data_IF_214072724066
#
_entry.id   IF_214072724066
#
_cell.length_a   1.000
_cell.length_b   1.000
_cell.length_c   1.000
_cell.angle_alpha   90.00
_cell.angle_beta   90.00
_cell.angle_gamma   90.00
#
_symmetry.space_group_name_H-M   'P 1'
#
loop_
_entity.id
_entity.type
_entity.pdbx_description
1 polymer ?
#
# COMPACT_ATOMS: atom_id res chain seq x y z
N UNK A 1 17.15 -15.25 -26.97
CA UNK A 1 17.52 -16.01 -26.82
C UNK A 1 16.11 -16.50 -25.75
N UNK A 2 15.07 -17.54 -26.35
CA UNK A 2 13.40 -17.09 -25.61
C UNK A 2 13.97 -18.11 -24.22
N UNK A 3 13.88 -17.53 -22.65
CA UNK A 3 13.33 -17.98 -21.27
C UNK A 3 12.24 -18.56 -21.50
N UNK A 4 11.43 -19.97 -21.31
CA UNK A 4 10.35 -20.52 -21.54
C UNK A 4 10.51 -20.40 -19.86
N UNK A 5 9.45 -20.04 -19.41
CA UNK A 5 8.86 -19.84 -18.02
C UNK A 5 7.77 -21.11 -17.96
N UNK A 6 7.88 -22.32 -17.61
CA UNK A 6 6.91 -23.49 -16.65
C UNK A 6 6.34 -22.93 -15.71
N UNK A 7 4.99 -22.47 -15.71
CA UNK A 7 4.60 -22.54 -13.96
C UNK A 7 3.50 -23.93 -14.17
N UNK A 8 3.68 -24.61 -12.68
CA UNK A 8 2.93 -25.56 -12.31
C UNK A 8 2.09 -24.85 -11.15
N UNK A 9 0.89 -24.45 -11.02
CA UNK A 9 -0.16 -24.46 -9.83
C UNK A 9 -0.64 -25.68 -9.64
N UNK A 10 -0.09 -26.11 -8.27
CA UNK A 10 -0.73 -27.80 -7.88
C UNK A 10 -1.70 -27.02 -6.61
N UNK A 11 -2.47 -27.83 -7.17
CA UNK A 11 -4.00 -28.22 -6.34
C UNK A 11 -3.84 -29.07 -4.83
N UNK A 12 -4.44 -28.62 -3.84
CA UNK A 12 -4.05 -28.84 -2.68
C UNK A 12 -4.76 -30.67 -2.99
N UNK A 13 -3.89 -31.77 -2.52
CA UNK A 13 -4.05 -33.27 -2.58
C UNK A 13 -4.17 -33.57 -1.13
N UNK A 14 -5.61 -33.82 -0.26
CA UNK A 14 -5.27 -33.93 1.09
C UNK A 14 -4.31 -35.45 1.30
N UNK A 15 -3.44 -35.86 2.12
CA UNK A 15 -2.85 -37.14 2.39
C UNK A 15 -2.03 -36.87 4.02
N UNK A 16 -2.23 -38.12 4.93
CA UNK A 16 -2.72 -38.13 6.23
C UNK A 16 -0.77 -37.95 6.79
N UNK A 17 -1.36 -37.20 7.96
CA UNK A 17 -0.43 -36.78 9.27
C UNK A 17 0.38 -38.07 9.69
N UNK A 18 1.66 -38.20 9.82
CA UNK A 18 2.83 -38.71 10.24
C UNK A 18 3.52 -38.14 11.18
N UNK A 19 3.70 -38.14 12.59
CA UNK A 19 4.65 -37.05 13.10
C UNK A 19 6.25 -37.85 13.40
N UNK A 20 7.22 -36.91 12.65
CA UNK A 20 8.21 -37.67 13.23
C UNK A 20 9.15 -36.05 13.87
N UNK A 21 9.05 -36.06 14.73
CA UNK A 21 10.06 -34.95 15.96
C UNK A 21 11.59 -34.99 15.34
N UNK A 22 12.09 -33.97 14.56
CA UNK A 22 13.22 -33.50 14.18
C UNK A 22 13.32 -32.10 14.35
N UNK A 23 14.22 -31.90 15.16
CA UNK A 23 14.95 -30.53 15.48
C UNK A 23 15.78 -29.54 14.59
N UNK A 24 14.94 -28.95 13.30
CA UNK A 24 15.38 -28.41 12.44
C UNK A 24 15.12 -27.03 12.80
N UNK A 25 16.30 -25.88 12.66
CA UNK A 25 16.70 -24.00 12.78
C UNK A 25 15.69 -24.34 11.37
N UNK A 26 14.60 -23.63 11.47
CA UNK A 26 13.78 -23.44 10.31
C UNK A 26 14.06 -21.46 9.98
N UNK A 27 15.03 -21.64 9.26
CA UNK A 27 15.14 -20.46 8.43
C UNK A 27 14.27 -20.52 7.65
N UNK A 28 12.94 -18.96 8.11
CA UNK A 28 12.31 -18.77 6.96
C UNK A 28 12.75 -17.92 6.20
N UNK A 29 12.77 -18.87 4.68
CA UNK A 29 12.99 -17.91 3.83
C UNK A 29 11.97 -17.42 3.22
N UNK A 30 11.96 -16.26 3.45
CA UNK A 30 11.48 -15.29 2.82
C UNK A 30 10.61 -14.89 1.73
N UNK A 31 9.36 -15.36 1.18
CA UNK A 31 8.40 -15.62 0.08
C UNK A 31 8.50 -14.84 -0.96
N UNK A 32 8.89 -13.45 -0.27
CA UNK A 32 9.39 -12.01 -1.22
C UNK A 32 10.66 -11.94 -1.14
N UNK A 33 11.51 -11.25 -2.57
CA UNK A 33 12.69 -11.28 -2.26
C UNK A 33 12.73 -9.30 -2.30
N UNK A 34 13.69 -8.74 -1.47
CA UNK A 34 13.76 -7.10 -1.20
C UNK A 34 13.81 -6.69 -2.46
N UNK A 35 13.41 -5.82 -2.57
CA UNK A 35 13.40 -4.68 -3.90
C UNK A 35 14.47 -4.16 -3.69
N UNK A 36 15.26 -3.94 -5.17
CA UNK A 36 16.33 -3.03 -5.49
C UNK A 36 15.87 -1.64 -5.40
N UNK A 37 17.45 -1.02 -4.86
CA UNK A 37 17.53 0.38 -4.79
C UNK A 37 18.21 0.96 -6.11
N UNK A 38 17.72 1.91 -6.41
CA UNK A 38 18.41 2.14 -7.60
C UNK A 38 19.60 3.05 -7.30
N UNK A 39 21.19 2.73 -8.28
CA UNK A 39 21.66 3.44 -7.87
C UNK A 39 21.92 5.41 -7.80
N UNK A 40 21.10 5.77 -8.66
CA UNK A 40 20.90 7.73 -8.40
C UNK A 40 19.24 7.66 -9.03
N UNK A 41 19.04 9.20 -8.87
CA UNK A 41 17.63 9.49 -9.23
C UNK A 41 17.63 10.20 -10.45
N UNK A 42 18.56 9.98 -11.28
CA UNK A 42 18.47 10.64 -12.75
C UNK A 42 17.70 10.14 -13.53
N UNK A 43 17.08 10.90 -14.20
CA UNK A 43 16.05 10.85 -15.29
C UNK A 43 16.63 9.87 -16.21
N UNK A 44 17.71 9.69 -16.93
CA UNK A 44 18.34 8.92 -17.90
C UNK A 44 18.56 7.27 -17.00
N UNK A 45 18.91 7.30 -15.84
CA UNK A 45 18.34 6.12 -15.00
C UNK A 45 17.54 5.39 -14.46
N UNK A 46 16.73 6.36 -14.15
CA UNK A 46 15.03 5.61 -14.37
C UNK A 46 14.46 5.19 -15.53
N UNK A 47 14.84 6.05 -16.41
CA UNK A 47 13.85 5.76 -18.14
C UNK A 47 15.15 4.73 -18.38
N UNK A 48 16.19 4.24 -18.40
CA UNK A 48 16.64 3.05 -19.02
C UNK A 48 16.57 2.13 -18.04
N UNK A 49 16.14 2.17 -16.73
CA UNK A 49 16.48 0.70 -15.71
C UNK A 49 15.13 0.35 -15.10
N UNK A 50 14.22 1.49 -15.36
CA UNK A 50 12.83 1.21 -14.88
C UNK A 50 11.68 1.69 -15.68
N UNK A 51 11.62 2.53 -16.23
CA UNK A 51 10.60 3.10 -17.19
C UNK A 51 10.07 2.67 -18.33
N UNK A 52 11.34 2.27 -18.81
CA UNK A 52 11.27 1.96 -20.30
C UNK A 52 11.15 0.24 -19.86
N UNK A 53 11.95 -0.33 -19.76
CA UNK A 53 11.87 -2.01 -19.23
C UNK A 53 10.47 -2.07 -18.37
N UNK A 54 9.58 -1.08 -18.24
CA UNK A 54 8.91 -1.95 -16.96
C UNK A 54 8.93 -2.54 -15.39
N UNK A 55 10.39 -1.91 -14.92
CA UNK A 55 11.03 -2.94 -13.71
C UNK A 55 10.72 -1.77 -12.84
N UNK A 56 10.08 -2.20 -11.31
CA UNK A 56 9.73 -1.53 -10.70
C UNK A 56 11.33 -1.63 -9.32
N UNK A 57 11.62 -0.72 -8.71
CA UNK A 57 12.67 -0.16 -8.12
C UNK A 57 12.23 1.18 -7.17
N UNK A 58 12.83 0.81 -6.34
CA UNK A 58 13.15 1.58 -4.82
C UNK A 58 13.97 3.16 -5.51
N UNK A 59 13.87 4.48 -5.47
CA UNK A 59 14.67 4.89 -5.95
C UNK A 59 16.10 5.27 -4.86
N UNK A 60 16.75 6.22 -5.00
CA UNK A 60 17.86 6.41 -3.66
C UNK A 60 16.76 6.66 -2.31
N UNK A 61 17.43 6.38 -1.23
CA UNK A 61 16.44 6.71 0.01
C UNK A 61 16.40 7.88 0.04
N UNK A 62 15.64 8.91 0.58
CA UNK A 62 15.45 9.83 0.24
C UNK A 62 14.76 10.68 -0.20
N UNK A 63 14.91 10.00 -1.67
CA UNK A 63 14.75 10.92 -2.60
C UNK A 63 14.23 12.42 -2.82
N UNK A 64 13.10 12.34 -2.17
CA UNK A 64 11.76 13.09 -2.29
C UNK A 64 11.74 13.77 -0.93
N UNK A 65 13.02 14.08 0.16
CA UNK A 65 12.96 14.51 1.31
C UNK A 65 12.61 16.29 1.59
N UNK A 66 12.82 16.96 -0.04
CA UNK A 66 12.08 18.02 0.42
C UNK A 66 11.14 18.49 -0.99
N UNK A 67 9.55 17.63 -0.82
CA UNK A 67 9.18 18.09 -0.91
C UNK A 67 8.46 18.66 0.41
N UNK A 68 7.10 19.82 0.03
CA UNK A 68 6.76 20.78 0.62
C UNK A 68 5.77 20.12 1.63
N UNK A 69 5.09 19.25 1.04
CA UNK A 69 4.26 18.67 2.03
C UNK A 69 5.05 17.71 3.02
N UNK A 70 6.19 17.09 2.94
CA UNK A 70 6.95 17.17 4.73
C UNK A 70 6.87 17.41 5.23
N UNK A 71 7.30 19.03 4.95
CA UNK A 71 7.53 19.66 6.04
C UNK A 71 6.17 20.78 6.59
N UNK A 72 5.32 21.04 5.24
CA UNK A 72 4.49 21.48 6.13
C UNK A 72 3.35 20.71 6.97
N UNK A 73 2.48 19.29 6.28
CA UNK A 73 1.55 18.38 6.57
C UNK A 73 1.96 18.03 7.41
N UNK A 74 3.12 17.50 8.28
CA UNK A 74 3.86 16.59 8.95
C UNK A 74 4.48 17.47 10.13
N UNK A 75 4.71 17.08 11.61
CA UNK A 75 5.47 17.65 12.53
C UNK A 75 6.41 16.67 13.07
N UNK A 76 7.63 16.92 13.26
CA UNK A 76 8.96 16.08 13.74
C UNK A 76 8.18 15.38 14.95
N UNK A 77 8.71 14.39 15.81
CA UNK A 77 8.57 13.38 16.82
C UNK A 77 9.62 14.42 17.92
N UNK A 78 9.20 15.08 18.59
CA UNK A 78 9.74 16.01 19.60
C UNK A 78 11.00 14.86 20.63
N UNK A 79 11.86 15.39 20.28
CA UNK A 79 12.95 14.66 21.67
C UNK A 79 13.39 13.50 21.64
N UNK A 80 13.45 12.17 20.75
CA UNK A 80 13.89 11.00 20.53
C UNK A 80 14.42 10.31 18.95
N UNK A 81 15.89 10.53 19.07
CA UNK A 81 15.99 10.15 17.72
C UNK A 81 15.25 8.44 17.45
N UNK A 82 14.45 8.47 16.88
CA UNK A 82 13.70 7.29 16.61
C UNK A 82 14.12 7.31 15.34
N UNK A 83 14.04 6.07 14.26
CA UNK A 83 14.40 6.19 13.07
C UNK A 83 13.32 6.50 11.97
N UNK A 84 12.01 7.14 12.35
CA UNK A 84 10.93 7.81 11.41
C UNK A 84 11.34 8.96 12.64
N UNK A 85 11.38 10.34 11.99
CA UNK A 85 10.86 11.54 12.68
C UNK A 85 9.49 12.14 12.63
N UNK A 86 8.86 11.65 12.48
CA UNK A 86 7.68 12.35 11.70
C UNK A 86 6.65 11.86 13.03
N UNK A 87 5.89 12.56 14.05
CA UNK A 87 5.01 12.00 15.35
C UNK A 87 3.84 12.58 14.61
N UNK A 88 3.59 13.08 14.28
CA UNK A 88 1.90 13.56 14.12
C UNK A 88 1.18 14.67 12.71
N UNK A 89 0.59 14.96 12.30
CA UNK A 89 -0.34 15.54 11.84
C UNK A 89 0.14 16.97 11.96
N UNK A 90 0.13 17.81 10.76
CA UNK A 90 0.09 18.97 11.12
C UNK A 90 -1.58 19.75 11.07
N UNK A 91 -2.17 19.43 12.20
CA UNK A 91 -3.25 19.98 11.78
C UNK A 91 -3.49 21.30 12.12
N UNK A 92 -2.60 22.34 12.49
CA UNK A 92 -2.99 23.73 12.27
C UNK A 92 -3.19 24.02 11.16
N UNK A 93 -2.00 23.69 10.26
CA UNK A 93 -1.74 23.68 8.96
C UNK A 93 -3.09 23.65 7.90
N UNK A 94 -3.53 21.84 8.28
CA UNK A 94 -4.37 21.67 7.18
C UNK A 94 -5.34 22.57 7.76
N UNK A 95 -6.28 22.37 9.15
CA UNK A 95 -7.40 23.45 9.22
C UNK A 95 -7.43 24.72 8.86
N UNK A 96 -6.36 25.50 8.68
CA UNK A 96 -6.79 26.68 8.21
C UNK A 96 -6.72 26.80 6.64
N UNK A 97 -5.99 25.93 6.03
CA UNK A 97 -6.07 26.02 4.54
C UNK A 97 -7.03 25.06 3.94
N UNK A 98 -7.21 24.07 4.28
CA UNK A 98 -8.57 22.90 3.92
C UNK A 98 -9.62 21.99 4.72
N UNK A 99 -9.88 23.08 5.85
CA UNK A 99 -10.69 22.24 6.52
C UNK A 99 -12.62 22.07 5.94
N UNK A 100 -12.72 23.09 5.17
CA UNK A 100 -14.00 22.92 4.44
C UNK A 100 -13.62 21.89 3.45
N UNK A 101 -12.68 21.73 2.87
CA UNK A 101 -12.54 20.72 1.56
C UNK A 101 -13.16 19.41 1.84
N UNK A 102 -14.06 19.42 0.64
CA UNK A 102 -14.55 17.81 0.64
C UNK A 102 -13.91 16.49 0.22
N UNK A 103 -13.44 15.80 0.75
CA UNK A 103 -12.12 14.65 1.02
C UNK A 103 -12.77 13.21 1.14
N UNK A 104 -12.55 12.25 0.44
CA UNK A 104 -12.98 10.87 0.56
C UNK A 104 -12.43 10.35 1.54
N UNK A 105 -12.78 8.99 2.30
CA UNK A 105 -12.84 8.66 3.79
C UNK A 105 -13.32 7.71 3.71
N UNK A 106 -12.24 6.55 4.52
CA UNK A 106 -12.86 5.43 4.32
C UNK A 106 -12.53 5.17 6.28
N UNK A 107 -13.92 4.66 6.40
CA UNK A 107 -14.28 4.54 7.66
C UNK A 107 -14.40 2.41 7.96
N UNK A 108 -13.33 2.58 9.14
CA UNK A 108 -13.28 1.17 9.24
C UNK A 108 -13.62 0.82 11.09
N UNK A 109 -14.85 0.23 11.05
CA UNK A 109 -15.20 -0.16 12.12
C UNK A 109 -14.73 -1.80 12.59
N UNK A 110 -14.53 -1.51 14.02
CA UNK A 110 -14.07 -2.67 14.68
C UNK A 110 -15.56 -3.41 15.28
N UNK A 111 -16.27 -4.99 15.14
CA UNK A 111 -17.28 -4.92 16.00
C UNK A 111 -16.45 -4.86 17.62
N UNK A 112 -17.43 -4.45 18.77
CA UNK A 112 -17.66 -4.50 19.81
C UNK A 112 -17.54 -5.62 20.55
N UNK A 113 -16.85 -6.47 21.26
CA UNK A 113 -16.83 -7.66 22.18
C UNK A 113 -18.18 -8.14 22.01
N UNK A 114 -18.95 -8.81 21.96
CA UNK A 114 -19.98 -9.19 22.56
C UNK A 114 -20.18 -10.06 23.12
N UNK A 115 -20.48 -9.82 24.45
CA UNK A 115 -20.17 -10.70 25.67
C UNK A 115 -20.28 -11.99 25.81
N UNK A 116 -21.21 -12.53 24.85
CA UNK A 116 -22.27 -13.74 24.48
C UNK A 116 -21.38 -14.60 23.88
N UNK A 117 -20.45 -14.65 23.16
CA UNK A 117 -19.43 -15.12 22.26
C UNK A 117 -18.43 -16.06 22.84
N UNK A 118 -18.27 -16.82 23.33
CA UNK A 118 -17.33 -17.58 23.69
C UNK A 118 -17.04 -18.14 22.36
N UNK A 119 -15.57 -18.36 22.23
CA UNK A 119 -14.88 -19.29 21.33
C UNK A 119 -15.12 -19.12 19.83
N UNK A 120 -14.79 -18.04 19.21
CA UNK A 120 -13.89 -19.02 18.00
C UNK A 120 -12.89 -17.93 17.32
N UNK A 121 -11.83 -18.18 16.57
CA UNK A 121 -10.35 -17.68 16.64
C UNK A 121 -10.44 -15.99 16.23
N UNK A 122 -10.02 -15.80 16.44
CA UNK A 122 -9.64 -14.20 16.33
C UNK A 122 -9.14 -13.48 14.86
N UNK A 123 -9.68 -14.19 13.89
CA UNK A 123 -9.25 -14.19 12.64
C UNK A 123 -10.46 -13.56 11.66
N UNK A 124 -11.40 -13.96 12.26
CA UNK A 124 -13.11 -13.54 11.80
C UNK A 124 -13.82 -12.60 12.38
N UNK A 125 -13.12 -11.43 13.00
CA UNK A 125 -14.09 -10.67 13.18
C UNK A 125 -14.61 -9.94 11.91
N UNK A 126 -15.38 -9.48 11.21
CA UNK A 126 -16.35 -8.78 9.98
C UNK A 126 -16.27 -7.28 10.72
N UNK A 127 -14.79 -6.70 10.00
CA UNK A 127 -14.96 -5.01 10.06
C UNK A 127 -16.03 -4.41 9.26
N UNK A 128 -16.86 -3.68 9.87
CA UNK A 128 -17.77 -3.22 8.70
C UNK A 128 -17.20 -1.75 8.13
N UNK A 129 -17.23 -1.59 6.46
CA UNK A 129 -16.39 -0.56 5.84
C UNK A 129 -17.07 -0.11 4.82
N UNK A 130 -17.19 1.65 5.07
CA UNK A 130 -17.54 2.12 4.31
C UNK A 130 -17.12 3.58 3.77
N UNK A 131 -17.30 3.59 2.39
CA UNK A 131 -16.38 4.90 1.60
C UNK A 131 -17.71 6.28 1.99
N UNK A 132 -16.85 7.00 2.15
CA UNK A 132 -18.14 8.43 2.12
C UNK A 132 -17.06 9.79 2.03
N UNK A 133 -17.83 11.16 1.56
CA UNK A 133 -17.01 12.14 1.54
C UNK A 133 -17.07 12.72 2.99
N UNK A 134 -16.64 13.58 3.57
CA UNK A 134 -17.10 14.68 4.62
C UNK A 134 -15.86 15.34 4.63
N UNK A 135 -16.07 17.14 5.09
CA UNK A 135 -15.16 18.00 5.59
C UNK A 135 -13.78 17.32 6.15
N UNK A 136 -12.41 18.00 5.70
CA UNK A 136 -11.36 17.37 5.88
C UNK A 136 -11.15 17.55 7.54
N UNK A 137 -11.86 19.04 8.00
CA UNK A 137 -11.58 19.05 9.48
C UNK A 137 -11.98 17.58 10.47
N UNK A 138 -13.68 17.31 9.70
CA UNK A 138 -13.85 15.94 10.73
C UNK A 138 -12.64 14.56 10.68
N UNK A 139 -11.71 14.60 9.34
CA UNK A 139 -10.58 13.84 9.58
C UNK A 139 -9.24 14.65 10.55
N UNK A 140 -9.19 15.79 10.35
CA UNK A 140 -7.59 16.31 11.07
C UNK A 140 -8.41 16.53 12.80
N UNK A 141 -9.73 16.20 13.11
CA UNK A 141 -10.13 16.11 14.92
C UNK A 141 -10.07 14.78 14.99
N UNK A 142 -10.49 13.75 13.99
CA UNK A 142 -10.36 12.46 13.98
C UNK A 142 -9.04 11.98 14.66
N UNK A 143 -7.80 12.52 13.86
CA UNK A 143 -6.61 12.12 14.22
C UNK A 143 -6.02 12.49 15.52
N UNK A 144 -6.42 13.99 15.62
CA UNK A 144 -6.38 14.67 17.18
C UNK A 144 -6.67 13.73 18.03
N UNK A 145 -7.79 13.40 18.28
CA UNK A 145 -8.75 12.41 19.14
C UNK A 145 -8.18 11.18 19.28
N UNK A 146 -7.74 10.77 17.97
CA UNK A 146 -6.77 9.21 17.73
C UNK A 146 -5.53 9.14 18.37
N UNK A 147 -4.95 10.37 18.71
CA UNK A 147 -3.36 10.36 19.36
C UNK A 147 -3.32 10.23 20.58
N UNK A 148 -4.97 10.42 21.46
CA UNK A 148 -4.83 10.46 23.08
C UNK A 148 -5.49 8.91 23.68
N UNK A 149 -6.62 8.58 22.96
CA UNK A 149 -7.67 7.54 23.24
C UNK A 149 -8.03 6.63 22.15
N UNK A 150 -7.60 5.31 22.58
CA UNK A 150 -7.97 4.22 21.67
C UNK A 150 -9.48 4.15 20.97
N UNK A 151 -9.24 4.35 19.77
CA UNK A 151 -10.53 4.68 18.63
C UNK A 151 -11.82 3.13 18.61
N UNK A 152 -12.89 2.90 18.83
CA UNK A 152 -13.34 1.74 18.22
C UNK A 152 -13.38 1.97 16.48
N UNK A 153 -12.94 2.92 16.12
CA UNK A 153 -13.21 3.12 14.73
C UNK A 153 -12.26 4.14 13.87
N UNK A 154 -11.56 3.39 12.64
CA UNK A 154 -10.59 4.20 12.27
C UNK A 154 -10.71 4.82 10.88
N UNK A 155 -10.41 5.73 10.62
CA UNK A 155 -10.59 6.89 9.36
C UNK A 155 -9.97 6.75 8.85
N UNK A 156 -9.87 6.79 7.41
CA UNK A 156 -8.55 6.63 6.39
C UNK A 156 -8.63 7.74 5.29
N UNK A 157 -8.40 8.60 4.97
CA UNK A 157 -7.66 9.80 4.01
C UNK A 157 -7.53 8.62 3.18
N UNK A 158 -7.97 8.18 1.86
CA UNK A 158 -7.54 7.43 1.16
C UNK A 158 -7.86 7.79 -0.55
N UNK A 159 -7.12 7.86 -1.33
CA UNK A 159 -7.24 8.05 -3.20
C UNK A 159 -7.42 9.36 -2.47
N UNK A 160 -7.54 10.52 -1.77
CA UNK A 160 -7.83 11.50 -2.35
C UNK A 160 -7.19 12.40 -2.87
N UNK A 161 -8.14 12.65 -4.24
CA UNK A 161 -7.25 13.27 -5.45
C UNK A 161 -6.52 14.88 -4.79
N UNK A 162 -5.86 15.33 -5.84
CA UNK A 162 -5.40 16.89 -5.31
C UNK A 162 -6.24 17.83 -5.78
N UNK A 163 -7.18 17.38 -6.77
CA UNK A 163 -8.23 18.57 -7.13
C UNK A 163 -9.06 18.87 -6.25
N UNK A 164 -9.30 17.59 -5.24
CA UNK A 164 -10.25 17.52 -3.96
C UNK A 164 -9.55 19.08 -3.16
N UNK A 165 -8.68 19.05 -3.15
CA UNK A 165 -7.84 20.25 -1.89
C UNK A 165 -7.80 21.80 -2.44
N UNK A 166 -7.87 22.73 -1.66
CA UNK A 166 -7.47 24.24 -2.22
C UNK A 166 -6.21 24.26 -2.72
N UNK A 167 -6.01 25.53 -3.65
CA UNK A 167 -5.17 25.45 -4.48
C UNK A 167 -3.55 25.36 -3.58
N UNK A 168 -3.81 26.06 -1.98
CA UNK A 168 -2.37 26.31 -1.37
C UNK A 168 -2.19 24.83 -1.19
N UNK A 169 -2.92 23.94 -0.83
CA UNK A 169 -2.53 22.67 -0.67
C UNK A 169 -1.93 22.39 -1.82
N UNK A 170 -3.19 21.84 -2.96
CA UNK A 170 -2.33 21.70 -4.10
C UNK A 170 -1.05 21.77 -4.39
N UNK A 171 -0.28 23.21 -3.82
CA UNK A 171 1.31 23.60 -4.36
C UNK A 171 2.19 23.25 -3.59
N UNK A 172 1.36 22.02 -2.44
CA UNK A 172 2.71 21.23 -1.66
C UNK A 172 3.31 19.83 -2.24
N UNK A 173 2.71 19.50 -3.23
CA UNK A 173 3.09 18.27 -4.31
C UNK A 173 2.99 18.72 -5.75
N UNK A 174 4.37 19.31 -5.06
CA UNK A 174 5.11 19.63 -7.08
C UNK A 174 5.23 18.26 -8.08
N UNK A 175 5.14 18.50 -9.02
CA UNK A 175 5.16 17.45 -10.06
C UNK A 175 6.66 16.97 -10.13
N UNK A 176 7.16 15.93 -9.74
CA UNK A 176 8.42 15.45 -9.49
C UNK A 176 9.10 15.21 -11.44
N UNK A 177 10.62 15.46 -11.32
CA UNK A 177 11.05 16.08 -12.75
C UNK A 177 10.88 14.44 -13.01
N UNK A 178 10.83 13.60 -12.57
CA UNK A 178 10.92 11.86 -13.12
C UNK A 178 9.52 11.58 -14.28
N UNK A 179 8.56 12.29 -13.15
CA UNK A 179 7.15 12.09 -13.30
C UNK A 179 6.90 13.39 -14.80
N UNK A 180 7.19 14.16 -14.76
CA UNK A 180 7.12 15.00 -16.16
C UNK A 180 8.05 14.61 -17.35
N UNK A 181 9.09 14.09 -16.86
CA UNK A 181 10.12 13.76 -17.98
C UNK A 181 10.03 12.48 -18.61
N UNK A 182 10.32 11.32 -17.50
CA UNK A 182 10.44 10.46 -18.35
C UNK A 182 9.48 9.39 -19.01
N UNK A 183 8.29 9.88 -19.70
CA UNK A 183 7.32 9.53 -20.55
C UNK A 183 6.61 10.99 -21.54
N UNK A 184 5.50 10.96 -21.70
CA UNK A 184 4.72 12.00 -22.20
C UNK A 184 4.15 13.42 -21.52
N UNK A 185 4.80 12.68 -19.99
CA UNK A 185 5.25 13.99 -19.00
C UNK A 185 3.40 14.45 -18.65
N UNK A 186 2.27 13.68 -19.06
CA UNK A 186 0.88 13.66 -18.46
C UNK A 186 0.85 13.04 -17.21
N UNK A 187 0.21 13.93 -16.26
CA UNK A 187 -0.51 13.19 -14.90
C UNK A 187 -1.60 13.14 -15.11
N UNK A 188 -2.03 11.93 -15.12
CA UNK A 188 -3.10 11.29 -15.39
C UNK A 188 -4.18 11.94 -14.10
N UNK A 189 -3.30 11.38 -12.71
CA UNK A 189 -3.86 11.95 -11.13
C UNK A 189 -2.90 11.89 -10.03
N UNK A 190 -3.20 12.37 -9.05
CA UNK A 190 -2.15 12.55 -8.16
C UNK A 190 -3.35 12.53 -6.69
N UNK A 191 -3.14 11.69 -5.72
CA UNK A 191 -3.51 11.19 -5.19
C UNK A 191 -3.09 10.71 -3.62
N UNK A 192 -3.11 11.47 -2.56
CA UNK A 192 -2.83 11.48 -1.53
C UNK A 192 -3.58 10.80 -0.45
N UNK A 193 -2.71 9.84 0.81
CA UNK A 193 -3.49 8.98 1.45
C UNK A 193 -2.76 9.46 2.93
N UNK A 194 -3.56 9.21 3.85
CA UNK A 194 -3.32 9.74 5.17
C UNK A 194 -3.80 8.93 6.51
N UNK A 195 -3.72 8.31 7.24
CA UNK A 195 -3.93 7.91 8.46
C UNK A 195 -3.40 7.49 9.80
N UNK A 196 -4.10 6.52 10.47
CA UNK A 196 -3.27 5.62 11.60
C UNK A 196 -3.00 4.21 11.17
N UNK A 197 -1.50 3.61 11.00
CA UNK A 197 -1.68 2.35 11.15
C UNK A 197 -2.51 1.51 12.32
N UNK A 198 -2.44 0.29 11.86
CA UNK A 198 -2.64 -0.53 10.17
C UNK A 198 -3.02 0.24 9.56
N UNK A 199 -2.79 0.19 8.40
CA UNK A 199 -3.79 0.92 6.61
C UNK A 199 -3.00 -0.85 5.86
N UNK A 200 -4.13 -0.68 5.03
CA UNK A 200 -4.29 -2.18 4.17
C UNK A 200 -5.04 -1.58 2.67
N UNK A 201 -4.36 -1.85 1.62
CA UNK A 201 -4.73 -1.44 0.55
C UNK A 201 -4.61 -3.38 -0.07
N UNK A 202 -5.81 -3.56 -0.53
CA UNK A 202 -5.65 -4.96 -1.10
C UNK A 202 -4.92 -5.09 -2.73
N UNK A 203 -4.62 -5.84 -2.75
CA UNK A 203 -3.73 -6.45 -4.19
C UNK A 203 -4.74 -6.25 -5.19
N UNK A 204 -4.00 -5.39 -6.36
CA UNK A 204 -4.98 -4.88 -6.90
C UNK A 204 -3.62 -4.13 -8.40
N UNK A 205 -3.69 -4.15 -9.34
CA UNK A 205 -2.79 -3.11 -10.34
C UNK A 205 -3.65 -1.95 -10.98
N UNK A 206 -2.74 -0.60 -11.67
CA UNK A 206 -2.90 0.47 -11.38
C UNK A 206 -3.19 0.55 -12.68
N UNK A 207 -3.79 1.50 -13.68
CA UNK A 207 -4.11 1.34 -15.19
C UNK A 207 -2.54 2.28 -15.68
N UNK A 208 -1.74 2.99 -15.36
CA UNK A 208 -0.75 3.71 -15.63
C UNK A 208 0.33 3.70 -14.65
N UNK A 209 1.95 3.39 -15.00
CA UNK A 209 2.60 3.76 -14.35
C UNK A 209 2.56 4.39 -13.14
N UNK A 210 3.15 4.34 -11.84
CA UNK A 210 2.72 5.34 -10.56
C UNK A 210 4.22 5.16 -9.48
N UNK A 211 4.37 6.82 -9.76
CA UNK A 211 5.37 7.13 -8.34
C UNK A 211 5.18 7.19 -7.18
N UNK A 212 4.89 6.54 -6.13
CA UNK A 212 4.61 6.43 -5.09
C UNK A 212 5.71 6.86 -4.02
N UNK A 213 5.24 7.96 -3.38
CA UNK A 213 6.33 8.39 -2.38
C UNK A 213 5.83 8.17 -0.96
N UNK A 214 6.43 8.01 -0.06
CA UNK A 214 5.91 7.69 1.69
C UNK A 214 6.38 9.22 1.98
N UNK A 215 5.52 9.97 3.22
CA UNK A 215 5.73 10.94 3.66
C UNK A 215 5.09 10.69 4.82
N UNK A 216 5.40 10.41 5.55
CA UNK A 216 5.32 10.27 6.98
C UNK A 216 4.97 8.34 7.47
N UNK A 217 5.51 8.02 8.35
CA UNK A 217 5.55 6.96 8.80
C UNK A 217 6.33 5.68 7.93
N UNK A 218 5.70 4.38 8.37
CA UNK A 218 6.31 3.29 7.34
C UNK A 218 4.88 2.60 6.63
N UNK A 219 5.51 2.44 5.11
CA UNK A 219 4.69 1.17 3.99
C UNK A 219 5.56 -0.10 3.49
N UNK A 220 4.68 -1.03 3.87
CA UNK A 220 5.17 -2.59 3.35
C UNK A 220 4.54 -2.45 2.05
N UNK A 221 5.22 -2.36 0.97
CA UNK A 221 4.65 -2.75 -0.01
C UNK A 221 5.09 -4.20 -0.98
N UNK A 222 3.96 -5.33 -1.04
CA UNK A 222 4.22 -6.52 -1.68
C UNK A 222 3.65 -6.08 -3.13
N UNK A 223 5.13 -6.75 -4.63
CA UNK A 223 4.78 -6.24 -5.40
C UNK A 223 4.87 -7.94 -6.36
N UNK A 224 4.27 -8.08 -7.55
CA UNK A 224 3.89 -9.35 -8.18
C UNK A 224 3.76 -9.07 -9.53
N UNK A 225 4.79 -9.38 -10.53
CA UNK A 225 4.93 -9.42 -11.51
C UNK A 225 3.41 -9.65 -12.86
N UNK A 226 2.65 -9.27 -13.77
CA UNK A 226 1.74 -9.10 -14.40
C UNK A 226 1.21 -10.43 -14.27
N UNK A 227 1.91 -11.57 -14.72
CA UNK A 227 1.22 -12.58 -14.71
C UNK A 227 1.36 -13.34 -13.63
N UNK A 228 2.14 -13.00 -12.31
CA UNK A 228 2.26 -13.61 -10.85
C UNK A 228 0.74 -13.09 -10.21
N UNK A 229 0.84 -11.94 -10.37
CA UNK A 229 -0.23 -11.31 -9.64
C UNK A 229 -2.04 -12.08 -10.54
N UNK A 230 -2.06 -11.86 -11.34
CA UNK A 230 -3.33 -12.57 -12.68
C UNK A 230 -3.38 -14.01 -11.91
N UNK A 231 -2.40 -14.26 -11.27
CA UNK A 231 -2.37 -15.99 -11.23
C UNK A 231 -3.36 -16.05 -9.63
N UNK A 232 -2.79 -15.60 -8.68
CA UNK A 232 -2.56 -15.48 -7.50
C UNK A 232 -4.66 -14.92 -7.56
N UNK A 233 -4.80 -13.77 -7.97
CA UNK A 233 -5.63 -13.11 -8.24
C UNK A 233 -6.95 -13.94 -8.55
N UNK A 234 -6.82 -14.99 -10.13
CA UNK A 234 -7.79 -15.83 -10.66
C UNK A 234 -7.79 -16.84 -9.38
N UNK A 235 -6.79 -17.44 -8.67
CA UNK A 235 -6.97 -18.31 -7.92
C UNK A 235 -7.82 -18.15 -6.58
N UNK A 236 -7.98 -16.69 -6.29
CA UNK A 236 -9.06 -16.40 -5.44
C UNK A 236 -10.14 -16.21 -5.52
N UNK A 237 -10.47 -15.80 -6.85
CA UNK A 237 -11.48 -15.29 -7.50
C UNK A 237 -12.35 -16.69 -7.97
N UNK A 238 -11.64 -17.63 -8.11
CA UNK A 238 -12.34 -19.14 -8.94
C UNK A 238 -12.82 -19.68 -7.44
N UNK A 239 -12.18 -19.83 -6.34
CA UNK A 239 -12.29 -20.05 -5.13
C UNK A 239 -13.69 -19.37 -4.48
N UNK A 240 -14.07 -18.42 -4.58
CA UNK A 240 -14.94 -17.12 -4.19
C UNK A 240 -16.00 -17.73 -5.14
N UNK A 241 -16.08 -18.11 -6.00
CA UNK A 241 -16.98 -18.24 -6.71
C UNK A 241 -17.34 -17.16 -8.39
N UNK A 242 -16.56 -16.41 -8.10
CA UNK A 242 -16.19 -15.03 -9.68
C UNK A 242 -15.12 -14.90 -9.97
N UNK A 243 -15.81 -14.57 -11.48
CA UNK A 243 -14.96 -14.55 -12.81
C UNK A 243 -13.53 -13.92 -12.29
N UNK A 244 -12.35 -14.81 -12.72
CA UNK A 244 -10.82 -14.21 -12.66
C UNK A 244 -10.61 -13.20 -13.82
N UNK A 245 -11.01 -12.58 -14.39
CA UNK A 245 -10.79 -11.74 -15.71
C UNK A 245 -10.08 -10.35 -15.36
N UNK A 246 -9.09 -9.94 -16.05
CA UNK A 246 -8.16 -9.24 -16.49
C UNK A 246 -8.88 -7.91 -16.16
N UNK A 247 -10.01 -7.51 -16.69
CA UNK A 247 -11.06 -6.51 -16.60
C UNK A 247 -11.15 -6.20 -15.07
N UNK A 248 -11.84 -7.19 -14.78
CA UNK A 248 -12.65 -7.27 -13.14
C UNK A 248 -11.00 -7.06 -12.09
N UNK A 249 -10.06 -6.86 -12.45
CA UNK A 249 -8.83 -6.62 -11.73
C UNK A 249 -8.12 -5.08 -11.37
N UNK A 250 -8.73 -4.14 -12.51
CA UNK A 250 -8.03 -3.02 -13.07
C UNK A 250 -9.41 -2.11 -11.73
N UNK A 251 -8.51 -1.24 -11.26
CA UNK A 251 -9.28 0.00 -10.50
C UNK A 251 -10.22 -0.56 -9.78
N UNK A 252 -9.85 -0.63 -8.82
CA UNK A 252 -10.85 -1.07 -7.48
C UNK A 252 -11.40 -1.01 -6.67
N UNK A 253 -12.50 -0.44 -6.32
CA UNK A 253 -13.04 0.47 -5.27
C UNK A 253 -13.56 -0.38 -3.91
N UNK A 254 -15.02 0.25 -3.47
CA UNK A 254 -15.23 -0.85 -2.06
C UNK A 254 -15.15 -1.78 -1.93
N UNK A 255 -15.36 -3.07 -3.44
CA UNK A 255 -15.63 -4.13 -3.28
C UNK A 255 -14.43 -5.17 -2.58
N UNK A 256 -13.04 -4.73 -3.05
CA UNK A 256 -12.13 -5.32 -2.69
C UNK A 256 -11.52 -4.89 -0.83
N UNK A 257 -12.26 -3.81 -0.46
CA UNK A 257 -12.22 -3.94 1.24
C UNK A 257 -13.24 -4.73 1.71
N UNK A 258 -13.86 -5.50 1.39
CA UNK A 258 -14.82 -6.28 2.14
C UNK A 258 -15.29 -7.71 1.39
N UNK A 259 -15.05 -8.50 2.75
CA UNK A 259 -15.90 -9.93 1.96
C UNK A 259 -14.64 -11.00 1.65
N UNK A 260 -15.24 -12.27 1.53
CA UNK A 260 -14.11 -13.58 1.57
C UNK A 260 -12.89 -13.21 0.35
N UNK A 261 -13.35 -12.67 -0.84
CA UNK A 261 -12.20 -12.39 -1.46
C UNK A 261 -10.90 -11.08 -0.42
N UNK A 262 -11.28 -10.08 -0.16
CA UNK A 262 -10.36 -8.90 0.52
C UNK A 262 -9.42 -10.11 1.53
N UNK A 263 -9.88 -10.90 2.42
CA UNK A 263 -9.80 -12.04 3.31
C UNK A 263 -8.63 -13.00 2.82
N UNK A 264 -8.76 -13.87 1.76
CA UNK A 264 -8.16 -14.78 1.01
C UNK A 264 -7.30 -14.12 0.25
N UNK A 265 -6.54 -12.57 -0.19
CA UNK A 265 -6.29 -11.70 -1.14
C UNK A 265 -4.99 -11.32 0.37
N UNK A 266 -5.50 -11.28 1.58
CA UNK A 266 -4.51 -11.27 2.47
C UNK A 266 -3.53 -12.67 2.67
N UNK A 267 -4.39 -12.99 3.05
CA UNK A 267 -3.66 -14.70 3.40
C UNK A 267 -2.29 -14.78 2.56
N UNK A 268 -3.08 -15.16 1.41
CA UNK A 268 -2.05 -15.64 0.35
C UNK A 268 -0.93 -14.50 -0.16
N UNK A 269 -1.54 -12.97 0.32
CA UNK A 269 0.19 -12.26 -0.21
C UNK A 269 0.74 -12.03 1.18
N UNK A 270 -0.03 -11.68 2.19
CA UNK A 270 0.53 -11.45 3.63
C UNK A 270 1.58 -12.79 4.31
N UNK A 271 0.50 -13.60 4.26
CA UNK A 271 0.70 -14.77 5.58
C UNK A 271 0.96 -16.40 5.09
N UNK A 272 0.88 -16.67 3.89
CA UNK A 272 0.92 -17.88 3.69
C UNK A 272 1.72 -18.66 2.61
N UNK A 273 3.41 -18.79 3.32
CA UNK A 273 4.28 -19.32 3.03
C UNK A 273 3.98 -20.44 1.53
N UNK A 274 4.14 -19.66 0.28
CA UNK A 274 3.80 -20.66 -1.08
C UNK A 274 5.21 -21.53 -1.36
N UNK A 275 5.07 -23.08 -0.93
CA UNK A 275 6.25 -23.71 -1.13
C UNK A 275 7.09 -23.56 -2.08
N UNK A 276 8.54 -23.21 -1.70
CA UNK A 276 9.35 -22.77 -2.54
C UNK A 276 9.52 -24.40 -3.15
N UNK A 277 8.83 -24.61 -4.72
CA UNK A 277 9.10 -25.58 -5.58
C UNK A 277 10.40 -24.75 -6.75
N UNK A 278 10.69 -23.33 -6.50
CA UNK A 278 11.49 -22.61 -7.10
C UNK A 278 12.66 -21.67 -6.52
N UNK A 279 13.68 -21.77 -6.92
CA UNK A 279 14.34 -20.65 -5.94
C UNK A 279 13.97 -18.97 -6.25
N UNK A 280 13.04 -19.07 -7.62
CA UNK A 280 12.53 -17.82 -7.33
C UNK A 280 11.22 -17.53 -6.48
N UNK A 281 11.47 -16.44 -5.60
CA UNK A 281 10.12 -15.78 -4.70
C UNK A 281 8.96 -15.51 -5.68
N UNK A 282 8.09 -15.02 -4.72
CA UNK A 282 6.82 -14.76 -5.36
C UNK A 282 6.53 -13.50 -5.75
N UNK A 283 7.28 -12.82 -5.75
CA UNK A 283 7.76 -11.64 -6.24
C UNK A 283 8.58 -10.63 -5.05
N UNK A 284 8.49 -9.29 -5.02
CA UNK A 284 8.95 -7.92 -4.33
C UNK A 284 8.53 -7.75 -3.32
N UNK A 285 9.41 -7.08 -2.21
CA UNK A 285 8.84 -6.39 -0.83
C UNK A 285 10.08 -5.41 -0.91
N UNK A 286 9.05 -4.45 -0.66
CA UNK A 286 9.50 -2.86 -0.71
C UNK A 286 9.40 -2.35 0.93
N UNK A 287 10.22 -1.86 1.19
CA UNK A 287 10.07 -0.66 2.93
C UNK A 287 10.41 0.20 2.29
N UNK A 288 9.42 1.34 2.62
CA UNK A 288 9.30 2.57 2.29
C UNK A 288 9.16 3.44 3.85
N UNK A 289 10.36 4.29 3.62
CA UNK A 289 10.30 5.24 5.08
C UNK A 289 10.33 6.26 4.37
N UNK A 290 10.14 7.69 5.57
CA UNK A 290 9.97 9.34 4.95
C UNK A 290 11.00 9.52 4.00
N UNK A 291 10.34 9.86 2.61
CA UNK A 291 11.09 10.18 1.92
C UNK A 291 11.05 9.71 0.69
N UNK A 292 11.13 8.18 1.22
CA UNK A 292 11.51 7.48 -0.17
C UNK A 292 10.27 7.15 -1.46
N UNK A 293 10.72 7.27 -2.45
CA UNK A 293 9.71 6.64 -3.87
C UNK A 293 10.01 5.21 -4.21
N UNK A 294 8.80 4.81 -4.14
CA UNK A 294 8.52 3.48 -5.31
C UNK A 294 8.36 3.73 -6.66
N UNK A 295 8.41 3.37 -8.02
CA UNK A 295 8.23 3.45 -9.05
C UNK A 295 7.49 1.76 -8.91
N UNK A 296 6.52 1.54 -8.92
CA UNK A 296 5.31 0.58 -9.73
C UNK A 296 5.30 0.83 -11.47
N UNK A 297 5.59 -0.20 -12.12
CA UNK A 297 5.02 0.37 -13.69
C UNK A 297 3.96 -0.51 -13.79
N UNK A 298 3.60 -0.16 -15.10
CA UNK A 298 1.96 -0.55 -15.61
C UNK A 298 2.13 -1.89 -15.68
N UNK A 299 0.48 -2.25 -14.77
CA UNK A 299 -0.17 -3.59 -15.10
C UNK A 299 0.86 -4.15 -14.30
N UNK A 300 1.37 -4.25 -13.42
CA UNK A 300 2.29 -4.61 -11.86
C UNK A 300 1.09 -4.49 -10.55
N UNK A 301 1.47 -5.70 -9.83
CA UNK A 301 0.56 -5.92 -9.34
C UNK A 301 0.76 -5.34 -7.13
N UNK A 302 0.02 -5.04 -6.82
CA UNK A 302 0.72 -4.79 -5.36
C UNK A 302 -0.74 -4.67 -4.67
N UNK A 303 0.03 -5.10 -3.11
CA UNK A 303 -0.36 -5.04 -1.92
C UNK A 303 -0.09 -4.09 -0.87
N UNK A 304 -0.57 -3.02 -0.20
CA UNK A 304 0.40 -2.36 0.33
C UNK A 304 -0.05 -2.03 1.79
N UNK A 305 1.12 -2.45 3.18
CA UNK A 305 -0.10 -1.84 4.68
C UNK A 305 1.04 -1.19 5.05
N UNK A 306 0.41 -0.38 5.84
CA UNK A 306 1.07 0.61 6.93
C UNK A 306 0.84 0.27 8.14
N UNK A 307 2.58 0.33 8.33
CA UNK A 307 2.70 -0.21 9.59
C UNK A 307 3.49 0.98 10.77
N UNK A 308 3.94 0.49 11.99
CA UNK A 308 4.45 0.85 12.67
C UNK A 308 3.44 2.08 13.54
N UNK A 309 3.90 2.83 14.15
CA UNK A 309 3.05 3.75 15.24
C UNK A 309 2.90 5.42 14.84
N UNK A 310 2.22 6.16 15.01
CA UNK A 310 1.97 7.07 15.08
C UNK A 310 1.12 7.56 13.23
N UNK A 311 1.16 8.84 12.97
CA UNK A 311 0.71 8.50 11.28
C UNK A 311 1.59 8.33 10.51
N UNK A 312 0.87 7.78 9.50
CA UNK A 312 1.32 7.54 7.78
C UNK A 312 0.95 8.29 6.69
N UNK A 313 1.39 8.47 6.08
CA UNK A 313 1.04 9.25 5.23
C UNK A 313 1.84 9.34 3.62
N UNK A 314 1.31 9.32 2.74
CA UNK A 314 1.62 8.67 0.93
C UNK A 314 1.33 9.76 0.04
N UNK A 315 1.95 9.71 -0.66
CA UNK A 315 1.09 10.76 -2.34
C UNK A 315 2.11 9.73 -3.32
N UNK A 316 1.19 10.02 -4.49
CA UNK A 316 1.34 9.12 -5.78
C UNK A 316 1.23 10.48 -6.90
N UNK A 317 1.70 10.19 -8.34
CA UNK A 317 1.37 10.31 -8.81
C UNK A 317 1.27 9.20 -10.14
N UNK A 318 0.04 9.00 -11.02
CA UNK A 318 -0.02 8.65 -12.10
C UNK A 318 0.31 9.05 -13.28
N UNK A 319 1.19 8.83 -13.92
CA UNK A 319 1.86 9.18 -15.11
C UNK A 319 1.88 8.79 -16.51
N UNK A 320 1.86 9.12 -17.51
CA UNK A 320 2.49 8.49 -18.98
C UNK A 320 3.54 9.34 -19.47
#
# INVERSE_FOLDING_TARGET
MNLQWSIRVWTRSALPNTRSTGCFSTSTRTQYRPLDVLENATLNTFQQRCFVPEHPAILPRGSFQDLPALKKWFKPANGKPTRNPIASLNADYLHKHGAEAFVPLELTQCPSPDPTTETKSETNQLHSFRQFHAPLSLFLDWMRAAETTPQSSRLYLAQCQLLDLPAVLREDFPVPELVAHAGKGDVYDTNVWIGHPPTYTPLHRDPNPNLFVQLAGEKVVRLLAPADGQAVFGAVRREVGKSGGREAAAFRGEEMMQGAERVLLDEMVWESPVSAGSDAGVGFEARLGVGDGLFIPKGWWHSIKGVGEGVTGSVNWWFR
#
